data_IF_796206198860
#
_entry.id   IF_796206198860
#
_cell.length_a   1.000
_cell.length_b   1.000
_cell.length_c   1.000
_cell.angle_alpha   90.00
_cell.angle_beta   90.00
_cell.angle_gamma   90.00
#
_symmetry.space_group_name_H-M   'P 1'
#
loop_
_entity.id
_entity.type
_entity.pdbx_description
1 polymer ?
#
# COMPACT_ATOMS: atom_id res chain seq x y z
N UNK A 1 10.80 -50.39 13.38
CA UNK A 1 9.79 -48.92 14.17
C UNK A 1 9.80 -47.75 14.51
N UNK A 2 9.66 -47.27 13.11
CA UNK A 2 10.32 -45.48 13.88
C UNK A 2 9.81 -44.36 14.35
N UNK A 3 10.08 -44.33 15.79
CA UNK A 3 9.12 -43.18 16.14
C UNK A 3 9.01 -42.25 15.89
N UNK A 4 8.06 -41.40 14.69
CA UNK A 4 8.24 -39.69 14.20
C UNK A 4 7.71 -39.09 15.52
N UNK A 5 8.91 -38.29 15.93
CA UNK A 5 8.84 -37.27 16.88
C UNK A 5 8.71 -35.91 16.60
N UNK A 6 6.76 -35.86 17.23
CA UNK A 6 6.00 -35.07 16.97
C UNK A 6 6.56 -33.68 17.68
N UNK A 7 7.51 -32.37 17.12
CA UNK A 7 7.68 -31.80 17.71
C UNK A 7 5.93 -30.62 17.63
N UNK A 8 5.67 -30.82 19.20
CA UNK A 8 4.53 -29.96 19.04
C UNK A 8 5.42 -28.22 19.46
N UNK A 9 6.09 -27.93 18.10
CA UNK A 9 5.13 -26.43 18.49
C UNK A 9 4.53 -25.16 17.80
N UNK A 10 3.71 -24.98 19.27
CA UNK A 10 2.65 -24.10 18.77
C UNK A 10 3.23 -23.37 17.28
N UNK A 11 2.02 -23.48 16.57
CA UNK A 11 2.54 -22.74 15.34
C UNK A 11 2.62 -21.53 15.79
N UNK A 12 3.82 -20.83 15.54
CA UNK A 12 3.91 -19.16 15.39
C UNK A 12 2.92 -18.79 14.63
N UNK A 13 1.78 -17.89 14.73
CA UNK A 13 0.95 -17.40 14.15
C UNK A 13 1.76 -16.26 13.19
N UNK A 14 1.85 -17.49 11.86
CA UNK A 14 3.05 -16.82 11.13
C UNK A 14 1.64 -15.33 10.45
N UNK A 15 2.19 -14.31 10.65
CA UNK A 15 1.43 -12.89 9.98
C UNK A 15 1.81 -12.90 8.65
N UNK A 16 1.04 -12.64 7.71
CA UNK A 16 1.69 -12.25 6.87
C UNK A 16 1.00 -11.16 6.07
N UNK A 17 1.46 -10.46 4.99
CA UNK A 17 0.85 -9.44 4.51
C UNK A 17 0.43 -10.14 3.30
N UNK A 18 -1.40 -9.89 2.92
CA UNK A 18 -2.09 -9.77 1.31
C UNK A 18 -1.61 -8.89 0.64
N UNK A 19 -1.01 -9.65 -0.74
CA UNK A 19 -0.56 -8.99 -1.87
C UNK A 19 -2.16 -9.16 -3.00
N UNK A 20 -2.61 -8.29 -3.23
CA UNK A 20 -3.19 -8.32 -4.10
C UNK A 20 -3.46 -8.79 -5.83
N UNK A 21 -3.40 -9.85 -6.41
CA UNK A 21 -3.24 -10.28 -7.79
C UNK A 21 -3.54 -9.44 -8.87
N UNK A 22 -4.48 -8.56 -8.56
CA UNK A 22 -4.54 -7.31 -9.71
C UNK A 22 -3.62 -6.67 -10.25
N UNK A 23 -2.71 -6.50 -9.13
CA UNK A 23 -1.51 -5.66 -9.43
C UNK A 23 -0.42 -6.34 -10.46
N UNK A 24 -0.88 -7.60 -10.56
CA UNK A 24 0.27 -8.23 -11.40
C UNK A 24 -0.23 -8.55 -12.77
N UNK A 25 -2.18 -8.90 -12.26
CA UNK A 25 -3.05 -9.34 -13.78
C UNK A 25 -3.42 -8.26 -14.41
N UNK A 26 -3.92 -6.89 -14.29
CA UNK A 26 -4.26 -5.88 -14.66
C UNK A 26 -3.45 -5.00 -15.41
N UNK A 27 -3.51 -4.84 -16.97
CA UNK A 27 -2.84 -3.89 -17.40
C UNK A 27 -2.35 -2.37 -17.18
N UNK A 28 -3.67 -2.07 -16.30
CA UNK A 28 -3.53 -1.01 -16.15
C UNK A 28 -2.66 -0.61 -14.40
N UNK A 29 -2.14 -1.65 -13.77
CA UNK A 29 -1.48 -1.57 -13.19
C UNK A 29 0.05 -2.62 -12.65
N UNK A 30 -0.03 -3.31 -13.87
CA UNK A 30 1.41 -3.29 -14.40
C UNK A 30 2.50 -2.25 -14.23
N UNK A 31 2.51 -1.36 -14.74
CA UNK A 31 3.36 -0.50 -14.47
C UNK A 31 4.10 -0.37 -13.41
N UNK A 32 3.10 -0.26 -12.23
CA UNK A 32 3.76 0.05 -10.93
C UNK A 32 5.08 -0.86 -10.57
N UNK A 33 5.74 0.26 -10.03
CA UNK A 33 7.30 -0.66 -9.40
C UNK A 33 6.61 -1.80 -8.07
N UNK A 34 7.83 -2.82 -8.06
CA UNK A 34 7.18 -3.69 -6.82
C UNK A 34 7.16 -2.74 -5.76
N UNK A 35 7.45 -2.24 -5.38
CA UNK A 35 7.38 -1.31 -4.03
C UNK A 35 6.05 -0.76 -3.49
N UNK A 36 5.70 0.29 -5.37
CA UNK A 36 4.27 0.50 -4.90
C UNK A 36 3.10 -0.66 -4.39
N UNK A 37 3.42 -1.72 -5.25
CA UNK A 37 2.72 -3.13 -5.18
C UNK A 37 2.19 -3.52 -3.64
N UNK A 38 3.86 -3.66 -2.91
CA UNK A 38 3.89 -4.08 -1.72
C UNK A 38 3.46 -2.83 -0.69
N UNK A 39 3.64 -1.73 -0.81
CA UNK A 39 2.61 -0.45 -0.01
C UNK A 39 1.68 -0.59 0.05
N UNK A 40 0.84 -0.33 -1.31
CA UNK A 40 -0.59 -1.53 -1.21
C UNK A 40 -1.26 -1.95 -0.18
N UNK A 41 -0.46 -2.92 -0.62
CA UNK A 41 -0.68 -4.18 0.38
C UNK A 41 -0.76 -3.78 1.78
N UNK A 42 0.41 -3.02 2.38
CA UNK A 42 0.54 -2.29 3.67
C UNK A 42 -0.30 -1.37 3.92
N UNK A 43 -0.92 -0.36 3.17
CA UNK A 43 -1.89 0.55 3.05
C UNK A 43 -3.42 -0.73 3.40
N UNK A 44 -3.58 -1.61 2.64
CA UNK A 44 -4.41 -1.93 3.16
C UNK A 44 -4.97 -3.02 4.27
N UNK A 45 -3.74 -3.57 4.65
CA UNK A 45 -3.64 -4.00 6.36
C UNK A 45 -4.04 -3.02 7.22
N UNK A 46 -3.33 -1.72 7.03
CA UNK A 46 -3.91 -0.95 8.04
C UNK A 46 -5.24 0.05 7.93
N UNK A 47 -6.00 -0.45 6.89
CA UNK A 47 -7.56 0.33 6.36
C UNK A 47 -8.17 -0.93 7.06
N UNK A 48 -7.65 -1.83 7.33
CA UNK A 48 -8.68 -2.81 7.96
C UNK A 48 -9.04 -2.24 9.63
N UNK A 49 -7.52 -2.21 10.24
CA UNK A 49 -7.18 -1.60 11.46
C UNK A 49 -7.48 -0.18 11.68
N UNK A 50 -7.40 0.79 10.55
CA UNK A 50 -8.29 2.22 10.86
C UNK A 50 -10.13 2.10 10.86
N UNK A 51 -10.38 1.28 10.15
CA UNK A 51 -11.78 0.45 10.14
C UNK A 51 -12.02 0.14 11.88
N UNK A 52 -11.24 -0.64 12.17
CA UNK A 52 -11.86 -0.87 13.90
C UNK A 52 -11.52 -0.09 14.69
N UNK A 53 -10.89 1.11 14.33
CA UNK A 53 -10.18 2.33 15.23
C UNK A 53 -11.53 3.20 15.21
N UNK A 54 -12.57 3.30 13.93
CA UNK A 54 -13.07 4.19 13.76
C UNK A 54 -13.11 5.29 13.24
N UNK A 55 -11.45 5.42 12.86
CA UNK A 55 -11.38 6.14 11.43
C UNK A 55 -11.88 6.67 10.17
N UNK A 56 -12.66 7.42 10.05
CA UNK A 56 -13.69 7.56 9.19
C UNK A 56 -13.63 8.64 9.06
N UNK A 57 -14.10 9.54 7.81
CA UNK A 57 -14.29 10.77 7.84
C UNK A 57 -16.38 10.84 7.86
N UNK A 58 -17.07 12.38 8.19
CA UNK A 58 -18.38 12.75 8.19
C UNK A 58 -18.97 11.98 6.55
N UNK A 59 -18.30 11.11 5.84
CA UNK A 59 -19.09 10.47 4.68
C UNK A 59 -19.06 8.80 4.66
N UNK A 60 -18.07 8.23 6.17
CA UNK A 60 -18.07 6.87 6.50
C UNK A 60 -16.70 6.27 5.67
N UNK A 61 -15.94 7.79 4.73
CA UNK A 61 -14.76 7.00 4.39
C UNK A 61 -13.81 6.52 5.07
N UNK A 62 -13.09 5.66 5.01
CA UNK A 62 -11.82 4.84 5.81
C UNK A 62 -10.96 5.85 5.30
N UNK A 63 -10.22 6.62 6.32
CA UNK A 63 -8.90 7.21 6.41
C UNK A 63 -7.66 6.67 7.11
N UNK A 64 -6.37 6.60 6.50
CA UNK A 64 -5.27 6.14 7.62
C UNK A 64 -4.36 7.63 7.57
N UNK A 65 -3.60 7.35 8.33
CA UNK A 65 -2.13 8.46 8.55
C UNK A 65 -1.15 7.62 7.64
N UNK A 66 -0.35 7.67 7.00
CA UNK A 66 1.31 7.14 6.63
C UNK A 66 2.40 8.27 6.69
N UNK A 67 2.85 8.61 7.21
CA UNK A 67 3.88 9.73 7.27
C UNK A 67 5.32 9.58 6.99
N UNK A 68 5.37 9.97 5.83
CA UNK A 68 6.76 9.65 4.81
C UNK A 68 7.75 8.57 5.23
N UNK A 69 8.06 9.53 6.91
CA UNK A 69 8.89 8.37 7.58
C UNK A 69 9.07 6.96 7.66
N UNK A 70 7.68 6.94 8.11
CA UNK A 70 7.03 5.43 8.15
C UNK A 70 7.39 4.75 7.04
N UNK A 71 6.70 5.25 5.50
CA UNK A 71 6.73 4.31 4.00
C UNK A 71 8.41 4.35 4.02
N UNK A 72 9.51 5.03 4.66
CA UNK A 72 10.88 5.19 4.64
C UNK A 72 11.35 3.96 5.23
N UNK A 73 11.14 3.83 6.66
CA UNK A 73 10.98 2.78 7.62
C UNK A 73 10.67 1.43 6.75
N UNK A 74 9.34 1.42 6.52
CA UNK A 74 8.88 0.15 6.09
C UNK A 74 9.34 -0.04 4.79
N UNK A 75 9.80 0.26 3.72
CA UNK A 75 10.32 0.08 2.90
C UNK A 75 11.98 0.35 2.48
N UNK A 76 12.50 0.38 3.78
CA UNK A 76 14.21 0.53 3.74
C UNK A 76 14.57 1.63 2.50
N UNK A 77 13.86 2.60 2.65
CA UNK A 77 14.17 3.29 1.23
C UNK A 77 14.46 4.98 1.53
N UNK A 78 15.32 5.95 0.37
CA UNK A 78 15.56 7.19 0.84
C UNK A 78 14.15 7.76 0.74
N UNK A 79 14.39 8.65 1.51
CA UNK A 79 12.75 10.02 1.92
C UNK A 79 12.44 10.07 0.23
N UNK A 80 13.42 10.23 -0.98
CA UNK A 80 12.48 10.62 -2.84
C UNK A 80 12.09 9.61 -2.81
N UNK A 81 12.69 8.17 -2.94
CA UNK A 81 11.74 7.03 -3.28
C UNK A 81 10.55 6.77 -2.45
N UNK A 82 10.40 7.01 -1.51
CA UNK A 82 9.18 6.79 -0.43
C UNK A 82 8.25 7.87 -0.91
N UNK A 83 8.35 9.15 -1.33
CA UNK A 83 7.71 9.99 -1.90
C UNK A 83 6.79 9.28 -3.16
N UNK A 84 7.87 9.23 -4.14
CA UNK A 84 7.48 8.89 -5.54
C UNK A 84 6.71 7.48 -5.43
N UNK A 85 7.04 6.05 -4.70
CA UNK A 85 6.24 5.31 -4.49
C UNK A 85 5.00 5.60 -4.20
N UNK A 86 4.14 6.94 -2.79
CA UNK A 86 3.27 6.82 -2.48
C UNK A 86 2.92 7.70 -3.98
N UNK A 87 3.26 9.21 -4.45
CA UNK A 87 2.63 9.57 -5.71
C UNK A 87 2.45 8.33 -6.91
N UNK A 88 3.30 7.42 -7.19
CA UNK A 88 2.99 6.44 -8.10
C UNK A 88 1.44 5.61 -7.92
N UNK A 89 1.44 5.24 -6.59
CA UNK A 89 0.04 4.77 -6.06
C UNK A 89 -0.86 6.00 -6.64
N UNK A 90 -0.77 7.04 -6.21
CA UNK A 90 -1.55 8.05 -6.23
C UNK A 90 -2.24 8.32 -7.79
N UNK A 91 -1.22 8.64 -8.49
CA UNK A 91 -1.70 8.54 -9.88
C UNK A 91 -2.15 7.11 -10.57
N UNK A 92 -1.88 6.35 -9.93
CA UNK A 92 -2.64 4.85 -10.52
C UNK A 92 -4.34 4.74 -9.29
N UNK A 93 -4.53 5.75 -9.19
CA UNK A 93 -5.88 6.03 -8.64
C UNK A 93 -6.14 5.02 -7.39
N UNK A 94 -4.92 4.27 -7.00
CA UNK A 94 -5.31 3.30 -5.95
C UNK A 94 -5.32 4.20 -4.40
N UNK A 95 -4.97 5.36 -4.27
CA UNK A 95 -4.71 5.74 -3.13
C UNK A 95 -5.16 7.15 -3.56
N UNK A 96 -5.80 8.07 -2.51
CA UNK A 96 -6.15 9.58 -2.49
C UNK A 96 -5.23 10.04 -1.68
N UNK A 97 -4.56 10.77 -1.19
CA UNK A 97 -3.91 12.15 -0.60
C UNK A 97 -4.56 13.18 -0.49
N UNK A 98 -5.05 13.56 0.74
CA UNK A 98 -5.65 14.86 1.06
C UNK A 98 -4.76 15.46 2.12
N UNK A 99 -4.61 16.57 1.45
CA UNK A 99 -3.94 17.43 2.72
C UNK A 99 -4.29 18.12 3.47
N UNK A 100 -4.27 18.04 5.04
CA UNK A 100 -5.36 18.46 6.03
C UNK A 100 -4.66 20.48 6.59
N UNK A 101 -3.51 20.88 5.88
CA UNK A 101 -2.94 21.89 6.25
C UNK A 101 -2.22 22.04 7.61
N UNK A 102 -2.13 23.28 8.32
CA UNK A 102 -1.62 23.87 9.85
C UNK A 102 -0.54 22.23 10.25
N UNK A 103 0.25 21.78 9.67
CA UNK A 103 1.15 20.92 10.18
C UNK A 103 0.72 19.38 10.40
N UNK A 104 -0.96 19.23 10.25
CA UNK A 104 -1.61 17.82 10.35
C UNK A 104 -0.94 17.07 9.36
N UNK A 105 -1.07 15.94 9.83
CA UNK A 105 -0.57 14.91 8.59
C UNK A 105 -1.73 14.68 7.40
N UNK A 106 -1.29 14.22 6.65
CA UNK A 106 -2.04 13.98 5.67
C UNK A 106 -3.36 12.85 5.55
N UNK A 107 -3.98 12.61 5.29
CA UNK A 107 -5.08 11.67 5.03
C UNK A 107 -5.28 11.40 3.91
N UNK A 108 -4.82 9.72 3.89
CA UNK A 108 -4.87 8.97 2.61
C UNK A 108 -5.85 8.39 2.85
N UNK A 109 -6.58 8.07 1.72
CA UNK A 109 -7.67 7.10 1.32
C UNK A 109 -7.72 6.07 0.44
N UNK A 110 -7.37 4.85 0.50
CA UNK A 110 -7.13 3.81 -0.36
C UNK A 110 -8.75 3.53 -0.79
N UNK A 111 -8.49 2.90 -2.20
CA UNK A 111 -9.52 3.53 -3.02
C UNK A 111 -9.83 1.43 -3.51
N UNK A 112 -10.87 1.16 -4.27
CA UNK A 112 -10.78 0.05 -4.35
C UNK A 112 -10.54 -0.23 -6.28
N UNK A 113 -9.88 -1.16 -6.15
CA UNK A 113 -9.42 -1.52 -8.08
C UNK A 113 -10.57 -1.00 -8.80
N UNK A 114 -11.70 -1.83 -8.52
CA UNK A 114 -13.07 -1.99 -9.17
C UNK A 114 -13.27 0.32 -9.77
N UNK A 115 -13.37 0.45 -8.47
CA UNK A 115 -13.36 2.35 -8.69
C UNK A 115 -12.33 3.33 -9.61
N UNK A 116 -10.99 2.40 -9.69
CA UNK A 116 -10.13 2.72 -10.60
C UNK A 116 -10.58 2.99 -12.32
N UNK A 117 -11.15 4.38 -12.80
CA UNK A 117 -10.99 4.31 -14.45
C UNK A 117 -9.96 3.80 -15.30
N UNK A 118 -10.13 2.94 -15.76
CA UNK A 118 -9.44 2.19 -17.38
C UNK A 118 -8.77 3.29 -17.98
N UNK A 119 -8.02 4.52 -17.45
CA UNK A 119 -7.01 5.30 -17.93
C UNK A 119 -5.94 5.11 -18.05
N UNK A 120 -5.29 4.98 -19.07
CA UNK A 120 -3.45 4.86 -19.84
C UNK A 120 -2.89 5.32 -19.14
N UNK A 121 -2.29 4.15 -17.83
CA UNK A 121 -1.23 4.94 -16.96
C UNK A 121 0.14 5.46 -17.50
N UNK A 122 0.55 5.35 -18.95
CA UNK A 122 1.47 5.36 -20.08
C UNK A 122 2.25 6.41 -20.26
N UNK A 123 1.55 7.51 -18.97
CA UNK A 123 2.34 9.14 -19.53
C UNK A 123 2.93 9.55 -18.10
N UNK A 124 3.67 8.64 -16.90
CA UNK A 124 4.53 9.02 -16.40
C UNK A 124 6.12 8.64 -16.43
N UNK A 125 7.07 9.63 -17.18
CA UNK A 125 8.72 9.02 -16.91
C UNK A 125 9.37 8.74 -15.71
N UNK A 126 8.75 7.97 -14.55
CA UNK A 126 9.18 7.72 -13.46
C UNK A 126 9.83 6.36 -13.06
N UNK A 127 9.88 5.78 -14.34
CA UNK A 127 11.22 4.25 -13.74
C UNK A 127 12.70 5.69 -13.75
N UNK A 128 13.24 4.70 -13.11
CA UNK A 128 14.49 5.40 -13.17
C UNK A 128 15.30 4.59 -14.76
N UNK A 129 15.84 5.84 -15.32
CA UNK A 129 17.02 5.26 -16.74
C UNK A 129 17.34 4.22 -16.30
N UNK A 130 17.25 3.34 -16.90
CA UNK A 130 18.13 2.20 -17.26
C UNK A 130 19.26 2.94 -17.68
N UNK A 131 20.93 2.88 -17.69
CA UNK A 131 21.97 3.14 -18.04
C UNK A 131 22.15 2.42 -19.68
#
# INVERSE_FOLDING_TARGET
MTNTIYIHQPEKAVSFTRLPNFLFEAPTFTPLSNEAKVLYAFILRRTDLSRKNGWADEYGRIYLYYPINEVVELLHCGRQKAVNTLRELQYAGLVEIQKQGCGKPNRIYPKSYEAVPNTDFKKSNYGTPED
#
